data_IF_646457898166
#
_entry.id   IF_646457898166
#
_cell.length_a   1.000
_cell.length_b   1.000
_cell.length_c   1.000
_cell.angle_alpha   90.00
_cell.angle_beta   90.00
_cell.angle_gamma   90.00
#
_symmetry.space_group_name_H-M   'P 1'
#
loop_
_entity.id
_entity.type
_entity.pdbx_description
1 polymer ?
#
# COMPACT_ATOMS: atom_id res chain seq x y z
N UNK A 1 -12.60 15.19 -11.76
CA UNK A 1 -11.39 15.17 -10.41
C UNK A 1 -11.28 16.69 -9.90
N UNK A 2 -11.69 16.67 -8.24
CA UNK A 2 -11.29 18.28 -7.49
C UNK A 2 -10.09 18.52 -7.57
N UNK A 3 -9.69 19.72 -7.28
CA UNK A 3 -8.07 20.65 -7.25
C UNK A 3 -7.58 19.66 -5.68
N UNK A 4 -8.08 19.35 -4.81
CA UNK A 4 -8.06 18.72 -3.53
C UNK A 4 -7.25 17.39 -3.78
N UNK A 5 -8.06 16.70 -5.04
CA UNK A 5 -7.98 14.90 -5.39
C UNK A 5 -6.28 15.34 -5.57
N UNK A 6 -5.88 16.22 -6.70
CA UNK A 6 -4.75 16.16 -7.54
C UNK A 6 -3.93 16.89 -6.99
N UNK A 7 -4.05 17.82 -5.72
CA UNK A 7 -2.70 17.96 -4.91
C UNK A 7 -2.71 17.24 -3.79
N UNK A 8 -3.35 16.37 -2.97
CA UNK A 8 -3.33 15.54 -2.23
C UNK A 8 -2.69 14.17 -2.53
N UNK A 9 -2.35 13.98 -4.33
CA UNK A 9 -1.43 13.12 -4.33
C UNK A 9 -0.13 13.56 -5.22
N UNK A 10 -0.13 14.56 -5.60
CA UNK A 10 0.81 15.72 -5.83
C UNK A 10 2.14 15.92 -4.99
N UNK A 11 1.45 16.31 -3.89
CA UNK A 11 1.87 16.59 -3.12
C UNK A 11 2.27 16.19 -1.88
N UNK A 12 1.13 15.87 -1.00
CA UNK A 12 1.03 15.56 0.15
C UNK A 12 1.64 14.18 0.44
N UNK A 13 1.40 12.89 -0.24
CA UNK A 13 1.43 11.70 -0.30
C UNK A 13 3.01 11.50 -0.68
N UNK A 14 4.00 12.32 -1.53
CA UNK A 14 5.39 12.28 -1.44
C UNK A 14 5.91 12.74 -0.70
N UNK A 15 5.37 13.70 0.05
CA UNK A 15 5.91 14.36 1.59
C UNK A 15 5.85 13.91 2.22
N UNK A 16 5.03 13.20 2.91
CA UNK A 16 4.31 11.98 3.94
C UNK A 16 5.38 11.00 3.96
N UNK A 17 5.58 10.33 2.83
CA UNK A 17 6.43 9.03 2.15
C UNK A 17 8.17 9.46 3.01
N UNK A 18 8.13 10.80 2.25
CA UNK A 18 9.77 11.17 2.39
C UNK A 18 9.84 12.01 3.88
N UNK A 19 8.75 12.29 4.65
CA UNK A 19 9.04 12.49 6.37
C UNK A 19 9.09 11.14 6.97
N UNK A 20 8.40 10.33 7.00
CA UNK A 20 8.72 8.95 7.02
C UNK A 20 10.17 8.22 6.35
N UNK A 21 10.94 8.87 5.73
CA UNK A 21 12.29 8.42 5.29
C UNK A 21 12.94 8.92 6.11
N UNK A 22 13.02 10.43 6.06
CA UNK A 22 13.78 11.25 7.07
C UNK A 22 13.82 10.67 8.81
N UNK A 23 12.66 10.42 9.19
CA UNK A 23 12.62 9.67 10.20
C UNK A 23 13.31 8.45 10.43
N UNK A 24 13.16 7.58 9.70
CA UNK A 24 14.13 6.27 9.77
C UNK A 24 15.29 6.08 9.36
N UNK A 25 16.14 7.77 8.41
CA UNK A 25 17.44 8.19 8.52
C UNK A 25 17.99 8.33 10.36
N UNK A 26 17.24 9.07 11.19
CA UNK A 26 17.66 9.65 11.98
C UNK A 26 17.40 8.71 13.25
N UNK A 27 16.21 7.55 13.21
CA UNK A 27 16.56 6.27 14.47
C UNK A 27 17.43 4.99 13.83
N UNK A 28 18.03 5.03 12.83
CA UNK A 28 18.86 4.33 12.14
C UNK A 28 20.24 4.69 12.58
N UNK A 29 20.86 6.48 13.12
CA UNK A 29 22.02 6.48 13.36
C UNK A 29 22.57 5.93 14.86
N UNK A 30 21.82 5.24 15.33
CA UNK A 30 22.51 4.58 16.78
C UNK A 30 21.83 3.07 17.17
N UNK A 31 21.13 2.52 15.96
CA UNK A 31 20.55 1.20 15.67
C UNK A 31 21.19 0.56 14.32
N UNK A 32 21.84 -0.87 14.43
CA UNK A 32 21.96 -1.56 13.98
C UNK A 32 21.46 -2.41 13.00
N UNK A 33 20.48 -2.33 13.34
CA UNK A 33 18.63 -3.27 12.61
C UNK A 33 18.34 -2.15 11.67
N UNK A 34 18.07 -0.97 12.35
CA UNK A 34 17.24 0.18 11.55
C UNK A 34 18.16 0.38 10.65
N UNK A 35 19.45 0.54 10.24
CA UNK A 35 20.32 0.71 9.78
C UNK A 35 20.50 -0.04 8.25
N UNK A 36 20.42 -1.41 8.61
CA UNK A 36 19.94 -2.47 7.49
C UNK A 36 18.92 -1.97 7.12
N UNK A 37 17.40 -1.67 7.90
CA UNK A 37 16.60 -1.97 7.31
C UNK A 37 16.41 -0.23 6.49
N UNK A 38 17.18 1.02 6.71
CA UNK A 38 17.07 1.67 5.32
C UNK A 38 17.70 1.88 4.79
N UNK A 39 19.43 0.99 4.58
CA UNK A 39 19.75 0.56 3.32
C UNK A 39 19.07 -0.35 2.46
N UNK A 40 18.15 -0.89 2.60
CA UNK A 40 17.06 -1.61 1.96
C UNK A 40 16.20 -0.85 1.30
N UNK A 41 15.87 0.21 2.45
CA UNK A 41 14.93 1.53 1.51
C UNK A 41 15.64 2.34 0.84
N UNK A 42 16.82 2.50 0.99
CA UNK A 42 17.71 3.37 0.06
C UNK A 42 18.67 3.22 -1.03
N UNK A 43 18.27 1.53 -1.61
CA UNK A 43 17.95 0.47 -2.23
C UNK A 43 16.97 0.39 -3.43
N UNK A 44 16.15 1.19 -2.72
CA UNK A 44 14.67 0.88 -3.71
C UNK A 44 14.59 1.86 -4.59
N UNK A 45 14.34 0.78 -5.99
CA UNK A 45 14.45 1.48 -7.16
C UNK A 45 12.93 1.27 -7.89
N UNK A 46 11.93 1.75 -8.12
CA UNK A 46 10.49 1.20 -8.26
C UNK A 46 9.60 2.67 -8.89
N UNK A 47 8.60 2.14 -9.74
CA UNK A 47 7.71 3.34 -9.85
C UNK A 47 6.40 2.72 -9.27
N UNK A 48 4.63 3.53 -8.75
CA UNK A 48 4.23 3.04 -7.92
C UNK A 48 3.05 4.15 -9.51
N UNK A 49 1.84 4.17 -9.35
CA UNK A 49 0.46 4.41 -9.93
C UNK A 49 -0.51 4.25 -9.30
N UNK A 50 -1.36 5.60 -9.06
CA UNK A 50 -2.74 5.85 -8.65
C UNK A 50 -3.47 6.13 -9.80
N UNK A 51 -4.37 5.50 -10.02
CA UNK A 51 -5.83 5.98 -10.63
C UNK A 51 -6.66 6.18 -9.82
N UNK A 52 -7.34 7.43 -10.31
CA UNK A 52 -8.51 7.82 -9.43
C UNK A 52 -9.60 8.46 -10.41
N UNK A 53 -10.64 7.17 -10.73
CA UNK A 53 -11.63 7.82 -11.94
C UNK A 53 -10.44 7.04 -13.40
N UNK A 54 -10.18 8.16 -14.23
CA UNK A 54 -9.59 8.48 -15.74
C UNK A 54 -7.94 9.04 -15.05
N UNK A 55 -8.03 9.94 -13.94
CA UNK A 55 -6.69 10.77 -13.37
C UNK A 55 -5.39 9.35 -13.25
N UNK A 56 -5.03 9.53 -13.43
CA UNK A 56 -3.60 8.64 -13.02
C UNK A 56 -2.51 9.51 -12.31
N UNK A 57 -1.83 9.55 -11.22
CA UNK A 57 -0.73 9.75 -10.60
C UNK A 57 0.47 8.77 -10.88
N UNK A 58 1.43 9.31 -11.33
CA UNK A 58 2.82 8.37 -11.23
C UNK A 58 4.04 9.13 -9.98
N UNK A 59 4.59 8.02 -9.27
CA UNK A 59 5.17 8.33 -8.42
C UNK A 59 6.68 7.33 -8.52
N UNK A 60 7.66 7.71 -8.48
CA UNK A 60 9.17 7.49 -8.90
C UNK A 60 10.02 6.91 -7.62
N UNK A 61 10.80 6.13 -7.07
CA UNK A 61 11.04 5.62 -5.80
C UNK A 61 12.87 5.58 -6.32
N UNK A 62 13.33 6.81 -5.72
CA UNK A 62 15.02 6.52 -5.82
C UNK A 62 15.79 7.12 -4.86
N UNK A 63 16.80 6.41 -4.17
CA UNK A 63 17.63 6.20 -3.54
C UNK A 63 16.55 6.15 -1.69
N UNK A 64 15.38 5.40 -2.43
CA UNK A 64 14.10 5.33 -1.12
C UNK A 64 13.10 7.12 -0.89
N UNK A 65 13.43 8.08 -1.75
CA UNK A 65 12.66 9.01 -1.61
C UNK A 65 11.93 8.94 -2.61
N UNK A 66 10.47 9.64 -2.03
CA UNK A 66 9.58 9.40 -4.06
C UNK A 66 9.52 11.12 -4.42
N UNK A 67 8.91 10.81 -5.51
CA UNK A 67 8.95 12.30 -6.52
C UNK A 67 7.58 11.80 -6.89
N UNK A 68 6.45 13.03 -7.44
CA UNK A 68 5.69 12.63 -8.52
C UNK A 68 6.33 12.48 -9.74
N UNK A 69 5.77 12.09 -11.03
CA UNK A 69 6.24 12.26 -12.04
C UNK A 69 4.76 12.30 -12.83
N UNK A 70 4.87 12.73 -14.35
CA UNK A 70 3.94 12.92 -15.50
C UNK A 70 3.57 11.57 -15.99
N UNK A 71 5.03 10.59 -16.09
CA UNK A 71 4.54 9.29 -16.31
C UNK A 71 5.32 8.24 -15.42
N UNK A 72 5.19 6.79 -15.10
CA UNK A 72 6.36 6.04 -14.62
C UNK A 72 7.99 6.26 -15.40
N UNK A 73 8.68 6.14 -14.82
CA UNK A 73 9.96 6.13 -15.32
C UNK A 73 10.55 4.59 -15.50
N UNK A 74 9.72 3.73 -14.73
CA UNK A 74 10.24 2.20 -14.92
C UNK A 74 8.64 1.47 -14.95
N UNK A 75 8.50 0.16 -15.32
CA UNK A 75 7.20 -0.90 -14.93
C UNK A 75 6.73 -0.86 -13.53
N UNK A 76 5.61 -0.13 -13.34
CA UNK A 76 4.91 0.01 -12.15
C UNK A 76 5.32 -1.27 -11.30
N UNK A 77 5.42 -1.71 -9.59
CA UNK A 77 5.08 -2.74 -9.17
C UNK A 77 3.78 -2.69 -8.57
N UNK A 78 3.62 -1.57 -8.41
CA UNK A 78 2.35 -1.59 -7.76
C UNK A 78 1.43 -0.68 -8.38
N UNK A 79 -0.14 -1.00 -9.30
CA UNK A 79 -0.83 0.23 -9.83
C UNK A 79 -1.98 0.00 -8.92
N UNK A 80 -2.41 1.11 -8.19
CA UNK A 80 -3.58 1.53 -6.91
C UNK A 80 -4.79 2.12 -8.03
N UNK A 81 -6.20 1.49 -7.71
CA UNK A 81 -7.13 2.23 -8.37
C UNK A 81 -8.46 2.25 -7.49
N UNK A 82 -8.93 3.25 -7.19
CA UNK A 82 -9.95 3.80 -6.70
C UNK A 82 -10.92 4.59 -7.65
N UNK A 83 -12.22 5.21 -7.44
CA UNK A 83 -13.20 6.13 -7.30
C UNK A 83 -12.98 7.87 -6.72
N UNK A 84 -13.46 8.72 -6.81
CA UNK A 84 -13.20 9.87 -6.90
C UNK A 84 -14.08 9.80 -5.79
N UNK A 85 -15.24 8.99 -5.43
CA UNK A 85 -16.32 9.08 -4.06
C UNK A 85 -15.64 8.40 -3.03
N UNK A 86 -14.55 7.67 -3.47
CA UNK A 86 -14.05 6.31 -2.09
C UNK A 86 -12.51 7.26 -1.63
N UNK A 87 -12.30 8.73 -2.54
CA UNK A 87 -11.28 9.05 -1.82
C UNK A 87 -10.98 9.60 -0.26
N UNK A 88 -11.91 9.99 0.37
CA UNK A 88 -12.31 10.64 1.06
C UNK A 88 -12.35 10.06 2.30
N UNK A 89 -12.95 8.65 2.07
CA UNK A 89 -13.26 7.51 3.40
C UNK A 89 -11.69 6.70 3.18
N UNK A 90 -10.95 6.66 2.04
CA UNK A 90 -9.54 6.37 2.16
C UNK A 90 -8.74 7.51 3.15
N UNK A 91 -9.14 8.74 2.12
CA UNK A 91 -8.05 9.68 3.41
C UNK A 91 -7.88 9.63 5.09
N UNK A 92 -9.71 9.28 4.97
CA UNK A 92 -10.05 9.45 6.77
C UNK A 92 -9.14 8.14 7.02
N UNK A 93 -9.04 7.04 6.01
CA UNK A 93 -8.98 5.86 7.21
C UNK A 93 -7.17 5.45 7.41
N UNK A 94 -6.50 6.41 6.30
CA UNK A 94 -5.31 6.17 5.63
C UNK A 94 -4.00 7.36 6.10
N UNK A 95 -4.92 8.25 6.42
CA UNK A 95 -4.38 9.96 6.05
C UNK A 95 -3.21 10.08 5.15
N UNK A 96 -2.45 10.61 4.88
CA UNK A 96 -1.74 10.74 3.71
C UNK A 96 -0.63 9.87 3.31
N UNK A 97 -0.93 8.62 4.04
CA UNK A 97 0.26 7.64 3.78
C UNK A 97 -0.43 6.62 2.63
N UNK A 98 0.38 6.68 1.31
CA UNK A 98 -0.15 5.44 -0.19
C UNK A 98 -0.28 4.07 0.52
N UNK A 99 0.26 4.02 1.17
CA UNK A 99 0.62 2.51 1.46
C UNK A 99 -0.06 2.25 2.99
N UNK A 100 -1.05 2.81 3.40
CA UNK A 100 -1.32 2.55 4.90
C UNK A 100 -2.75 1.42 5.04
N UNK A 101 -3.06 0.88 3.69
CA UNK A 101 -4.17 0.19 3.72
C UNK A 101 -3.37 -1.00 4.19
N UNK A 102 -2.44 -1.13 3.20
CA UNK A 102 -1.58 -2.14 3.39
C UNK A 102 -0.85 -2.33 4.65
N UNK A 103 -0.53 -1.56 5.40
CA UNK A 103 -0.09 -1.03 6.84
C UNK A 103 -1.22 -1.50 7.43
N UNK A 104 -1.95 -1.41 7.42
CA UNK A 104 -3.39 -1.95 8.16
C UNK A 104 -3.47 -3.42 7.97
N UNK A 105 -3.49 -3.68 6.79
CA UNK A 105 -4.02 -5.54 6.35
C UNK A 105 -2.26 -6.07 6.90
N UNK A 106 -1.52 -5.58 6.66
CA UNK A 106 -0.07 -6.28 7.64
C UNK A 106 -0.26 -6.04 9.01
N UNK A 107 -1.09 -5.39 10.00
CA UNK A 107 -0.94 -5.33 11.46
C UNK A 107 0.45 -4.63 11.65
N UNK A 108 0.64 -3.85 10.89
CA UNK A 108 1.90 -2.73 11.03
C UNK A 108 1.06 -1.49 11.06
N UNK A 109 0.70 -1.29 12.38
CA UNK A 109 -0.11 -0.23 12.91
C UNK A 109 0.33 1.35 11.98
N UNK A 110 1.65 1.01 11.64
CA UNK A 110 1.75 2.75 11.06
C UNK A 110 2.37 1.90 9.51
N UNK A 111 2.59 3.25 8.90
CA UNK A 111 3.49 2.99 7.13
C UNK A 111 4.03 2.10 6.90
N UNK A 112 3.76 1.09 6.06
CA UNK A 112 4.32 0.15 5.21
C UNK A 112 5.57 0.52 4.83
N UNK A 113 6.61 0.18 5.55
CA UNK A 113 8.29 0.71 4.85
C UNK A 113 7.83 -0.38 3.37
N UNK A 114 8.80 0.60 2.26
CA UNK A 114 9.51 0.18 1.12
C UNK A 114 10.75 -0.40 0.99
N UNK A 115 11.07 -1.50 1.10
CA UNK A 115 12.30 -2.22 1.11
C UNK A 115 12.52 -2.97 0.01
N UNK A 116 13.94 -2.67 -0.87
CA UNK A 116 14.18 -3.84 -2.35
C UNK A 116 13.80 -5.10 -2.22
N UNK A 117 13.62 -5.68 -1.28
CA UNK A 117 13.17 -7.39 -0.84
C UNK A 117 11.75 -6.73 -1.16
N UNK A 118 10.37 -6.26 -0.30
CA UNK A 118 9.36 -6.30 0.13
C UNK A 118 9.12 -5.91 -1.88
N UNK A 119 9.43 -4.98 -2.67
CA UNK A 119 9.44 -4.59 -4.17
C UNK A 119 9.42 -5.61 -5.04
N UNK A 120 10.44 -6.37 -4.62
CA UNK A 120 10.35 -8.07 -5.39
C UNK A 120 9.61 -8.94 -4.90
N UNK A 121 8.86 -9.17 -3.77
CA UNK A 121 8.21 -9.64 -3.32
C UNK A 121 6.66 -10.26 -3.69
N UNK A 122 6.51 -8.40 -3.90
CA UNK A 122 5.18 -7.92 -4.10
C UNK A 122 5.18 -7.55 -5.65
N UNK A 123 5.84 -7.57 -6.67
CA UNK A 123 6.17 -8.20 -8.06
C UNK A 123 6.20 -9.08 -8.33
N UNK A 124 6.51 -10.24 -7.23
CA UNK A 124 6.68 -11.22 -7.83
C UNK A 124 5.03 -12.57 -7.88
N UNK A 125 4.45 -11.42 -6.73
CA UNK A 125 3.36 -11.87 -6.79
C UNK A 125 2.10 -12.02 -8.06
N UNK A 126 2.18 -11.05 -8.76
CA UNK A 126 1.86 -10.54 -9.78
C UNK A 126 0.16 -11.19 -9.95
N UNK A 127 -0.38 -9.86 -9.89
CA UNK A 127 -1.86 -10.13 -10.00
C UNK A 127 -2.83 -8.78 -9.11
N UNK A 128 -4.19 -9.08 -9.16
CA UNK A 128 -4.91 -7.92 -9.02
C UNK A 128 -5.73 -8.10 -7.72
N UNK A 129 -5.68 -7.59 -6.23
CA UNK A 129 -6.38 -7.48 -5.13
C UNK A 129 -7.50 -6.23 -5.05
N UNK A 130 -8.62 -6.54 -4.95
CA UNK A 130 -9.33 -5.43 -4.62
C UNK A 130 -9.55 -5.24 -3.03
N UNK A 131 -9.60 -4.91 -2.40
CA UNK A 131 -10.16 -4.37 -0.89
C UNK A 131 -11.34 -3.87 -0.74
N UNK A 132 -12.06 -4.47 -0.02
CA UNK A 132 -13.46 -3.66 0.35
C UNK A 132 -13.75 -3.60 2.15
N UNK A 133 -13.80 -2.04 2.25
CA UNK A 133 -13.81 -1.73 3.54
C UNK A 133 -15.28 -1.53 3.91
N UNK A 134 -16.48 -2.50 4.54
CA UNK A 134 -17.38 -2.75 4.36
C UNK A 134 -17.92 -1.66 5.62
N UNK A 135 -18.29 -0.59 5.84
CA UNK A 135 -18.60 0.68 6.66
C UNK A 135 -19.71 1.70 6.36
N UNK A 136 -19.60 2.83 6.97
CA UNK A 136 -19.97 4.01 6.99
C UNK A 136 -19.46 5.16 7.08
N UNK A 137 -18.76 5.55 6.30
CA UNK A 137 -18.59 5.38 4.76
C UNK A 137 -17.76 4.55 4.84
N UNK A 138 -17.88 3.28 4.00
CA UNK A 138 -17.35 2.71 3.41
C UNK A 138 -15.73 3.03 1.88
N UNK A 139 -15.39 1.95 1.78
CA UNK A 139 -14.73 2.34 0.42
C UNK A 139 -14.17 0.86 -0.80
N UNK A 140 -14.06 1.15 -1.70
CA UNK A 140 -12.81 0.00 -2.75
C UNK A 140 -11.63 0.67 -3.18
N UNK A 141 -10.79 -0.04 -2.90
CA UNK A 141 -9.28 -0.13 -3.46
C UNK A 141 -8.89 -1.48 -4.25
N UNK A 142 -8.27 -1.22 -5.57
CA UNK A 142 -8.10 -2.10 -6.41
C UNK A 142 -6.23 -2.07 -5.75
N UNK A 143 -5.60 -3.05 -5.53
CA UNK A 143 -4.07 -3.02 -5.59
C UNK A 143 -3.72 -4.15 -6.79
N UNK A 144 -2.72 -3.70 -7.77
CA UNK A 144 -2.00 -4.19 -8.62
C UNK A 144 -0.84 -4.20 -8.81
N UNK A 145 0.05 -5.83 -8.63
CA UNK A 145 1.47 -5.75 -8.30
C UNK A 145 1.97 -6.58 -9.17
N UNK A 146 3.54 -5.93 -9.64
CA UNK A 146 3.84 -6.88 -10.96
C UNK A 146 3.13 -6.40 -12.25
N UNK A 147 3.89 -7.40 -13.41
CA UNK A 147 3.27 -6.90 -14.95
C UNK A 147 1.97 -7.85 -14.82
N UNK A 148 0.74 -6.84 -14.81
CA UNK A 148 -0.98 -7.18 -14.61
C UNK A 148 -1.31 -7.24 -16.13
N UNK A 149 -0.71 -7.09 -17.58
CA UNK A 149 -1.35 -6.83 -18.68
C UNK A 149 -2.68 -5.53 -18.46
N UNK A 150 -3.57 -6.50 -19.42
CA UNK A 150 -4.31 -5.51 -19.85
C UNK A 150 -5.42 -6.14 -18.45
N UNK A 151 -5.57 -7.22 -17.40
CA UNK A 151 -6.33 -7.83 -16.75
C UNK A 151 -7.28 -6.56 -16.20
N UNK A 152 -8.87 -6.70 -16.33
CA UNK A 152 -9.55 -6.10 -16.25
C UNK A 152 -10.01 -6.02 -14.77
N UNK A 153 -10.34 -7.08 -14.43
CA UNK A 153 -10.60 -7.17 -12.83
C UNK A 153 -9.52 -8.06 -11.91
N UNK A 154 -9.30 -7.98 -10.75
CA UNK A 154 -8.87 -8.33 -9.71
C UNK A 154 -8.96 -9.45 -9.66
N UNK A 155 -8.00 -10.57 -9.39
CA UNK A 155 -7.95 -11.80 -9.14
C UNK A 155 -8.81 -12.51 -7.22
N UNK A 156 -8.47 -11.49 -6.68
CA UNK A 156 -8.99 -11.47 -4.82
C UNK A 156 -10.06 -10.64 -4.90
N UNK A 157 -10.79 -10.53 -3.99
CA UNK A 157 -11.54 -9.63 -2.81
C UNK A 157 -11.05 -9.94 -1.58
N UNK A 158 -10.76 -9.04 -0.81
CA UNK A 158 -10.86 -9.46 0.37
C UNK A 158 -11.79 -8.01 1.20
N UNK A 159 -12.66 -8.59 1.98
CA UNK A 159 -13.50 -7.87 2.66
C UNK A 159 -13.04 -7.35 3.92
N UNK A 160 -13.41 -6.44 4.48
CA UNK A 160 -13.21 -6.05 5.72
C UNK A 160 -14.28 -5.35 6.51
N UNK A 161 -14.68 -5.36 7.58
CA UNK A 161 -16.13 -5.63 8.57
C UNK A 161 -15.44 -4.05 9.02
N UNK A 162 -15.56 -3.16 9.37
CA UNK A 162 -15.63 -1.63 10.18
C UNK A 162 -14.65 -1.93 11.00
N UNK A 163 -15.58 -3.21 12.15
CA UNK A 163 -14.90 -3.15 13.51
C UNK A 163 -13.79 -4.71 13.45
N UNK A 164 -13.31 -4.84 12.33
CA UNK A 164 -12.09 -5.52 12.09
C UNK A 164 -11.13 -4.71 11.31
N UNK A 165 -11.44 -3.94 10.70
CA UNK A 165 -10.37 -3.18 10.18
C UNK A 165 -9.69 -2.35 11.01
N UNK A 166 -11.09 -1.46 11.78
CA UNK A 166 -10.43 -0.74 13.51
C UNK A 166 -9.12 -1.54 14.13
N UNK A 167 -9.86 -2.67 14.52
CA UNK A 167 -8.67 -3.89 15.68
C UNK A 167 -7.69 -4.08 14.77
N UNK A 168 -7.29 -4.38 13.50
CA UNK A 168 -6.02 -4.50 12.88
C UNK A 168 -5.48 -3.52 12.59
N UNK A 169 -5.59 -2.12 12.55
CA UNK A 169 -5.54 -0.75 12.35
C UNK A 169 -4.63 -0.47 14.02
N UNK A 170 -5.34 -0.38 14.95
CA UNK A 170 -5.02 -0.34 16.49
C UNK A 170 -3.62 -1.54 16.68
N UNK A 171 -3.91 -2.81 15.97
CA UNK A 171 -2.80 -3.92 16.60
C UNK A 171 -4.12 -4.36 17.73
N UNK A 172 -4.88 -4.29 17.95
CA UNK A 172 -5.53 -4.63 18.75
C UNK A 172 -6.21 -6.66 18.23
N UNK A 173 -6.29 -6.61 16.97
CA UNK A 173 -6.23 -8.27 15.75
C UNK A 173 -4.49 -8.25 15.07
N UNK A 174 -3.93 -9.32 16.02
CA UNK A 174 -3.06 -9.67 14.48
C UNK A 174 -3.63 -10.32 13.49
N UNK A 175 -3.04 -9.97 12.50
CA UNK A 175 -3.73 -10.10 11.02
C UNK A 175 -3.46 -11.17 10.81
N UNK A 176 -2.36 -12.18 11.14
CA UNK A 176 -1.81 -13.66 10.63
C UNK A 176 -2.98 -14.27 11.12
N UNK A 177 -3.36 -14.14 12.48
CA UNK A 177 -4.38 -14.51 12.89
C UNK A 177 -6.13 -14.53 12.45
N UNK A 178 -6.21 -13.42 12.39
CA UNK A 178 -8.02 -13.12 11.96
C UNK A 178 -7.69 -13.31 10.66
N UNK A 179 -6.40 -14.17 9.97
CA UNK A 179 -6.80 -14.28 8.17
C UNK A 179 -6.93 -16.02 8.68
N UNK A 180 -5.68 -16.29 9.34
CA UNK A 180 -6.15 -17.79 9.29
C UNK A 180 -7.34 -18.26 10.39
N UNK A 181 -8.29 -17.59 11.29
CA UNK A 181 -9.09 -17.69 11.73
C UNK A 181 -10.12 -17.68 10.43
N UNK A 182 -10.37 -16.95 9.30
CA UNK A 182 -11.29 -17.25 8.39
C UNK A 182 -11.86 -15.51 8.80
N UNK A 183 -11.89 -14.88 9.43
CA UNK A 183 -12.38 -13.25 10.21
C UNK A 183 -12.00 -12.26 8.83
N UNK A 184 -11.24 -12.46 8.28
CA UNK A 184 -11.44 -11.91 6.90
C UNK A 184 -11.85 -12.47 5.51
N UNK A 185 -12.92 -12.53 5.29
CA UNK A 185 -13.58 -12.70 4.27
C UNK A 185 -12.90 -13.05 2.55
N UNK A 186 -12.36 -13.90 2.08
CA UNK A 186 -11.50 -13.72 1.02
C UNK A 186 -12.64 -14.49 -0.20
N UNK A 187 -12.51 -13.81 -1.58
CA UNK A 187 -13.59 -14.07 -2.74
C UNK A 187 -12.47 -14.15 -3.54
N UNK A 188 -12.50 -15.39 -4.25
CA UNK A 188 -10.86 -15.28 -5.74
C UNK A 188 -9.89 -16.27 -5.02
N UNK A 189 -8.59 -15.77 -5.87
CA UNK A 189 -7.28 -16.33 -5.37
C UNK A 189 -7.08 -16.18 -4.54
N UNK A 190 -7.42 -17.12 -3.50
CA UNK A 190 -6.91 -17.33 -1.75
C UNK A 190 -5.40 -17.30 -2.17
N UNK A 191 -4.84 -17.73 -2.85
CA UNK A 191 -3.10 -17.74 -2.92
C UNK A 191 -2.48 -16.58 -2.91
N UNK A 192 -2.95 -15.49 -4.33
CA UNK A 192 -2.77 -14.00 -4.24
C UNK A 192 -3.36 -13.52 -2.85
N UNK A 193 -4.28 -13.48 -1.90
CA UNK A 193 -4.77 -12.82 -0.96
C UNK A 193 -3.36 -13.23 0.16
N UNK A 194 -3.36 -14.41 0.50
CA UNK A 194 -2.05 -15.20 1.53
C UNK A 194 -1.22 -14.34 1.17
N UNK A 195 -0.38 -14.85 -0.31
CA UNK A 195 0.95 -14.26 -0.34
C UNK A 195 0.94 -12.72 -0.61
N UNK A 196 -0.08 -11.70 -0.77
CA UNK A 196 0.10 -10.77 -0.32
C UNK A 196 0.05 -10.59 1.37
N UNK A 197 -0.61 -11.11 2.08
CA UNK A 197 -0.41 -10.71 3.60
C UNK A 197 1.22 -10.78 3.76
N UNK A 198 1.49 -12.06 3.41
CA UNK A 198 2.84 -12.42 3.91
C UNK A 198 4.35 -11.50 3.12
N UNK A 199 3.85 -11.08 2.07
CA UNK A 199 5.03 -10.06 1.28
C UNK A 199 4.79 -8.59 2.16
N UNK A 200 3.54 -8.53 2.71
CA UNK A 200 3.41 -6.85 3.48
C UNK A 200 4.00 -7.35 5.07
N UNK A 201 3.65 -8.56 5.58
CA UNK A 201 4.18 -9.04 6.80
C UNK A 201 5.33 -9.11 6.63
N UNK A 202 6.33 -9.56 5.92
CA UNK A 202 7.75 -10.26 5.57
C UNK A 202 8.44 -9.04 6.44
N UNK A 203 9.29 -9.71 7.47
CA UNK A 203 10.13 -9.78 8.31
C UNK A 203 10.88 -8.69 7.89
N UNK A 204 11.67 -7.61 8.16
CA UNK A 204 12.90 -6.87 7.60
C UNK A 204 13.94 -6.97 7.72
#
# INVERSE_FOLDING_TARGET
MTDEVASFYRERVPAQYNATLAAQRKSAMDDATAQTVLEEMEAVRASIVVCVGEASFAFDIERGAMTSADAPTRPPFLVMRHTPEDFESIHAACGDSLLGFLGALAGLGDEMRITSQRVRSLRELAGGVRLVHEGKPGFTLEAWFGDTGERADPDATIRLAADTFAQLRSGALDPQEAFLAGAIPIEGDEGLAIGLALAAMSPE
#
